data_IF_150252789258
#
_entry.id   IF_150252789258
#
_cell.length_a   1.000
_cell.length_b   1.000
_cell.length_c   1.000
_cell.angle_alpha   90.00
_cell.angle_beta   90.00
_cell.angle_gamma   90.00
#
_symmetry.space_group_name_H-M   'P 1'
#
loop_
_entity.id
_entity.type
_entity.pdbx_description
1 polymer ?
#
# COMPACT_ATOMS: atom_id res chain seq x y z
N UNK A 1 -29.04 -3.55 4.56
CA UNK A 1 -28.97 -2.67 3.69
C UNK A 1 -27.81 -1.74 3.19
N UNK A 2 -28.66 -0.55 2.00
CA UNK A 2 -27.51 0.20 1.62
C UNK A 2 -26.98 1.12 2.56
N UNK A 3 -27.61 1.26 3.60
CA UNK A 3 -27.02 2.21 4.52
C UNK A 3 -25.77 1.66 5.76
N UNK A 4 -26.31 0.19 5.89
CA UNK A 4 -24.83 -0.53 6.49
C UNK A 4 -23.67 -0.97 6.02
N UNK A 5 -23.62 -0.84 4.50
CA UNK A 5 -22.38 -1.06 3.62
C UNK A 5 -21.88 0.08 3.39
N UNK A 6 -22.06 1.08 3.34
CA UNK A 6 -21.88 2.93 3.24
C UNK A 6 -21.11 2.74 4.77
N UNK A 7 -21.90 2.65 5.71
CA UNK A 7 -21.31 2.74 7.28
C UNK A 7 -20.32 1.93 7.62
N UNK A 8 -20.57 1.19 6.89
CA UNK A 8 -19.33 0.17 7.26
C UNK A 8 -17.92 0.27 6.00
N UNK A 9 -18.17 0.78 5.12
CA UNK A 9 -16.89 1.47 4.37
C UNK A 9 -15.96 2.69 5.33
N UNK A 10 -17.46 3.72 5.47
CA UNK A 10 -16.39 4.43 6.44
C UNK A 10 -16.22 4.39 7.64
N UNK A 11 -16.21 3.32 8.31
CA UNK A 11 -15.65 3.26 9.60
C UNK A 11 -14.12 2.59 9.26
N UNK A 12 -14.49 1.64 8.20
CA UNK A 12 -12.56 1.18 8.05
C UNK A 12 -12.25 1.94 6.96
N UNK A 13 -12.30 2.89 6.34
CA UNK A 13 -11.84 4.24 6.16
C UNK A 13 -11.20 4.40 7.06
N UNK A 14 -11.86 5.37 7.83
CA UNK A 14 -11.02 6.05 9.53
C UNK A 14 -10.27 5.45 9.90
N UNK A 15 -10.90 4.20 10.47
CA UNK A 15 -9.77 2.83 10.79
C UNK A 15 -8.49 2.92 10.09
N UNK A 16 -8.35 2.56 8.87
CA UNK A 16 -6.75 2.27 8.30
C UNK A 16 -6.40 3.72 7.79
N UNK A 17 -7.31 4.92 7.83
CA UNK A 17 -6.59 6.59 8.05
C UNK A 17 -6.09 6.42 9.15
N UNK A 18 -6.24 6.13 10.30
CA UNK A 18 -5.69 5.70 11.81
C UNK A 18 -4.42 5.33 11.73
N UNK A 19 -4.29 4.05 11.45
CA UNK A 19 -3.50 3.22 11.71
C UNK A 19 -2.47 3.36 10.57
N UNK A 20 -2.15 4.26 9.32
CA UNK A 20 -1.39 4.80 8.64
C UNK A 20 -0.67 6.07 9.31
N UNK A 21 -1.49 6.91 9.74
CA UNK A 21 -0.72 7.49 10.85
C UNK A 21 -0.18 7.33 11.91
N UNK A 22 -0.21 6.05 13.06
CA UNK A 22 0.03 5.53 13.41
C UNK A 22 1.35 4.33 13.19
N UNK A 23 1.50 4.13 11.73
CA UNK A 23 2.23 3.36 11.00
C UNK A 23 3.65 4.10 11.10
N UNK A 24 3.69 5.33 11.30
CA UNK A 24 5.09 5.65 11.44
C UNK A 24 5.82 5.36 12.68
N UNK A 25 5.47 4.83 13.75
CA UNK A 25 5.74 5.04 14.75
C UNK A 25 6.16 3.59 15.38
N UNK A 26 5.50 2.45 14.29
CA UNK A 26 5.77 0.84 14.41
C UNK A 26 6.83 0.29 13.85
N UNK A 27 7.55 -0.17 14.74
CA UNK A 27 8.67 -1.53 14.29
C UNK A 27 8.02 -2.65 13.36
N UNK A 28 9.25 -3.62 13.15
CA UNK A 28 9.50 -4.79 12.72
C UNK A 28 8.00 -5.49 12.54
N UNK A 29 7.34 -6.49 13.06
CA UNK A 29 6.30 -7.29 13.10
C UNK A 29 4.74 -6.47 13.16
N UNK A 30 4.73 -5.35 13.94
CA UNK A 30 3.68 -5.15 13.81
C UNK A 30 3.13 -4.01 12.99
N UNK A 31 4.47 -3.49 12.45
CA UNK A 31 4.80 -2.36 10.89
C UNK A 31 3.70 -3.53 10.19
N UNK A 32 4.90 -4.63 9.73
CA UNK A 32 4.76 -5.81 8.75
C UNK A 32 3.49 -6.42 8.51
N UNK A 33 2.32 -6.28 9.76
CA UNK A 33 1.20 -6.76 9.88
C UNK A 33 0.29 -5.48 9.90
N UNK A 34 0.66 -4.39 9.96
CA UNK A 34 -0.37 -3.15 9.59
C UNK A 34 -0.21 -2.77 7.83
N UNK A 35 1.04 -2.45 7.66
CA UNK A 35 1.23 -2.79 6.49
C UNK A 35 0.56 -3.76 5.35
N UNK A 36 0.45 -5.25 5.77
CA UNK A 36 -0.24 -5.95 5.20
C UNK A 36 -1.75 -5.99 4.87
N UNK A 37 -2.38 -5.20 6.03
CA UNK A 37 -3.65 -4.72 6.62
C UNK A 37 -4.11 -3.91 5.54
N UNK A 38 -2.55 -2.86 5.19
CA UNK A 38 -3.37 -1.57 4.41
C UNK A 38 -3.25 -1.76 2.69
N UNK A 39 -2.48 -3.09 2.55
CA UNK A 39 -1.96 -3.76 1.29
C UNK A 39 -3.21 -4.30 0.55
N UNK A 40 -4.22 -4.83 1.24
CA UNK A 40 -4.99 -5.76 1.26
C UNK A 40 -6.23 -5.46 1.69
N UNK A 41 -6.92 -3.84 2.13
CA UNK A 41 -8.21 -3.08 1.61
C UNK A 41 -8.67 -3.72 0.44
N UNK A 42 -10.18 -3.17 0.53
CA UNK A 42 -10.93 -3.22 -0.54
C UNK A 42 -10.76 -2.32 -1.46
N UNK A 43 -10.41 -2.32 -2.90
CA UNK A 43 -10.60 -1.11 -4.03
C UNK A 43 -11.55 0.17 -3.97
N UNK A 44 -12.45 -0.15 -2.79
CA UNK A 44 -13.71 1.26 -3.52
C UNK A 44 -13.22 2.12 -1.50
N UNK A 45 -12.27 1.61 -0.81
CA UNK A 45 -11.42 2.12 0.30
C UNK A 45 -9.83 2.79 -0.60
N UNK A 46 -9.24 2.09 -1.23
CA UNK A 46 -8.23 2.83 -2.16
C UNK A 46 -8.55 3.48 -2.49
N UNK A 47 -9.45 3.82 -3.49
CA UNK A 47 -9.78 4.69 -4.45
C UNK A 47 -9.98 5.71 -3.54
N UNK A 48 -10.61 6.15 -2.13
CA UNK A 48 -10.39 7.34 -0.98
C UNK A 48 -9.21 7.65 -0.42
N UNK A 49 -8.77 6.81 -0.21
CA UNK A 49 -6.58 7.53 -0.12
C UNK A 49 -5.72 7.04 -0.69
N UNK A 50 -5.92 7.08 -2.16
CA UNK A 50 -4.66 7.03 -2.67
C UNK A 50 -3.93 8.28 -2.36
N UNK A 51 -3.78 9.18 -1.65
CA UNK A 51 -2.66 10.49 -1.39
C UNK A 51 -1.52 9.58 -0.39
N UNK A 52 -2.62 9.17 0.55
CA UNK A 52 -1.80 8.10 1.59
C UNK A 52 -1.45 6.92 1.69
N UNK A 53 -1.32 6.84 0.56
CA UNK A 53 -1.00 5.08 0.46
C UNK A 53 0.83 5.31 -0.69
N UNK A 54 0.93 6.65 -0.24
CA UNK A 54 2.30 6.62 -0.98
C UNK A 54 3.44 5.81 -0.12
N UNK A 55 3.31 6.58 1.46
CA UNK A 55 4.17 6.34 2.42
C UNK A 55 3.78 4.27 3.21
N UNK A 56 2.74 3.96 2.85
CA UNK A 56 3.20 2.93 3.38
C UNK A 56 3.52 1.76 2.02
N UNK A 57 3.48 2.26 0.87
CA UNK A 57 4.27 1.77 -0.49
C UNK A 57 5.90 1.66 -0.13
N UNK A 58 6.31 3.07 0.22
CA UNK A 58 7.73 3.30 0.14
C UNK A 58 8.03 2.22 1.27
N UNK A 59 7.38 2.15 2.18
CA UNK A 59 7.79 1.50 3.50
C UNK A 59 7.90 0.36 3.45
N UNK A 60 6.70 -0.64 2.76
CA UNK A 60 6.76 -1.79 2.55
C UNK A 60 7.79 -2.49 1.01
N UNK A 61 8.00 -1.40 0.29
CA UNK A 61 9.13 -1.58 -0.37
C UNK A 61 10.85 -1.46 0.14
N UNK A 62 10.53 -1.13 0.96
CA UNK A 62 12.13 -1.03 1.57
C UNK A 62 12.14 -1.79 2.60
N UNK A 63 11.27 -2.03 3.25
CA UNK A 63 11.40 -3.29 4.30
C UNK A 63 11.62 -4.57 3.58
N UNK A 64 10.97 -4.79 2.21
CA UNK A 64 10.98 -6.07 1.46
C UNK A 64 12.86 -6.12 1.05
N UNK A 65 13.17 -5.50 1.23
CA UNK A 65 14.84 -5.87 0.29
C UNK A 65 15.27 -6.86 1.48
N UNK A 66 14.87 -6.77 2.95
CA UNK A 66 15.26 -7.42 4.06
C UNK A 66 14.22 -8.87 4.20
N UNK A 67 13.02 -8.46 3.98
CA UNK A 67 11.80 -9.84 4.18
C UNK A 67 10.71 -9.74 2.77
N UNK A 68 10.93 -10.31 1.34
CA UNK A 68 10.45 -10.52 0.93
C UNK A 68 9.10 -10.64 0.43
N UNK A 69 8.34 -11.85 1.42
CA UNK A 69 6.91 -11.56 1.44
C UNK A 69 5.98 -10.10 1.78
N UNK A 70 6.96 -9.00 2.14
CA UNK A 70 6.22 -7.61 2.25
C UNK A 70 5.87 -7.48 0.47
N UNK A 71 7.35 -7.61 0.22
CA UNK A 71 7.25 -6.94 -1.46
C UNK A 71 6.23 -7.46 -2.14
N UNK A 72 6.44 -8.81 -1.73
CA UNK A 72 4.94 -9.75 -2.82
C UNK A 72 4.28 -9.09 -2.61
N UNK A 73 3.53 -8.56 -1.23
CA UNK A 73 2.01 -8.32 -1.31
C UNK A 73 2.52 -7.16 -1.42
N UNK A 74 2.92 -5.79 -1.85
CA UNK A 74 3.11 -4.86 -2.32
C UNK A 74 2.86 -4.87 -3.76
N UNK A 75 3.90 -5.95 -4.23
CA UNK A 75 3.56 -5.85 -6.12
C UNK A 75 2.30 -6.24 -6.28
N UNK A 76 2.13 -7.09 -5.53
CA UNK A 76 0.47 -7.78 -6.19
C UNK A 76 -0.75 -6.75 -5.66
N UNK A 77 -0.35 -5.94 -4.85
CA UNK A 77 -1.79 -5.24 -4.44
C UNK A 77 -1.39 -3.78 -5.49
N UNK A 78 -0.27 -3.69 -6.13
CA UNK A 78 0.11 -2.49 -7.30
C UNK A 78 -0.33 -3.02 -8.56
N UNK A 79 0.13 -4.51 -8.65
CA UNK A 79 -0.60 -4.82 -10.09
C UNK A 79 -2.30 -4.90 -9.98
N UNK A 80 -2.75 -4.80 -8.94
CA UNK A 80 -4.32 -5.40 -8.94
C UNK A 80 -4.60 -3.70 -9.06
N UNK A 81 -4.21 -2.50 -8.41
CA UNK A 81 -4.37 -1.28 -8.58
C UNK A 81 -4.23 -1.29 -9.59
N UNK A 82 -3.38 -0.96 -10.67
CA UNK A 82 -2.67 -0.52 -11.94
C UNK A 82 -4.22 -0.97 -13.16
N UNK A 83 -4.94 -2.26 -12.26
CA UNK A 83 -5.83 -2.69 -14.00
C UNK A 83 -7.07 -2.10 -13.29
N UNK A 84 -7.56 -1.73 -11.90
CA UNK A 84 -8.92 -1.27 -11.66
C UNK A 84 -9.30 0.12 -11.21
N UNK A 85 -8.13 1.13 -11.24
CA UNK A 85 -7.94 2.37 -10.73
C UNK A 85 -7.56 3.45 -11.99
N UNK A 86 -8.37 4.47 -12.30
CA UNK A 86 -8.31 5.31 -12.94
C UNK A 86 -6.84 5.83 -13.00
N UNK A 87 -6.32 6.28 -14.53
CA UNK A 87 -5.18 6.69 -14.89
C UNK A 87 -4.52 7.86 -13.89
N UNK A 88 -5.35 8.51 -13.84
CA UNK A 88 -5.24 10.23 -12.90
C UNK A 88 -4.61 9.19 -11.51
N UNK A 89 -5.14 8.56 -10.62
CA UNK A 89 -4.78 8.14 -9.25
C UNK A 89 -3.74 7.09 -9.53
N UNK A 90 -3.76 6.70 -10.86
CA UNK A 90 -1.77 6.00 -10.78
C UNK A 90 -0.90 7.13 -11.49
N UNK A 91 -1.14 8.06 -12.05
CA UNK A 91 -0.17 9.27 -12.55
C UNK A 91 0.44 9.78 -11.15
N UNK A 92 -0.27 9.76 -10.19
CA UNK A 92 -0.03 10.59 -8.83
C UNK A 92 0.45 9.59 -8.16
N UNK A 93 0.08 8.18 -8.09
CA UNK A 93 1.31 7.61 -6.63
C UNK A 93 2.23 6.90 -8.04
N UNK A 94 2.89 6.82 -9.21
CA UNK A 94 3.80 5.70 -9.41
C UNK A 94 4.91 6.52 -9.09
N UNK A 95 4.98 8.05 -9.69
CA UNK A 95 6.21 8.76 -9.98
C UNK A 95 7.10 8.57 -8.67
N UNK A 96 5.99 8.63 -6.89
CA UNK A 96 6.94 8.57 -6.10
C UNK A 96 6.95 7.25 -5.13
N UNK A 97 6.00 6.06 -5.89
CA UNK A 97 6.54 5.00 -5.06
C UNK A 97 7.30 4.26 -6.46
N UNK A 98 7.85 4.17 -7.62
CA UNK A 98 8.76 3.43 -8.54
C UNK A 98 10.31 3.80 -8.22
N UNK A 99 10.44 4.59 -7.50
CA UNK A 99 12.43 4.79 -7.16
C UNK A 99 12.29 3.61 -6.33
N UNK A 100 11.07 3.47 -5.65
CA UNK A 100 11.55 2.35 -4.44
C UNK A 100 11.99 0.92 -4.98
N UNK A 101 11.14 0.74 -5.96
CA UNK A 101 11.24 -0.79 -7.07
C UNK A 101 12.55 -0.96 -7.64
N UNK A 102 13.10 -0.16 -8.13
CA UNK A 102 14.96 0.45 -8.53
C UNK A 102 15.21 -0.79 -7.95
N UNK A 103 15.83 -1.13 -6.69
CA UNK A 103 16.78 -2.30 -5.57
C UNK A 103 16.38 -3.42 -6.31
N UNK A 104 15.02 -3.53 -6.11
CA UNK A 104 14.61 -5.46 -6.95
C UNK A 104 15.18 -5.41 -8.38
N UNK A 105 15.19 -4.68 -9.04
CA UNK A 105 15.50 -4.99 -10.41
C UNK A 105 16.97 -4.53 -10.58
N UNK A 106 17.77 -4.24 -10.28
CA UNK A 106 19.52 -3.93 -10.05
C UNK A 106 19.84 -5.13 -9.26
N UNK A 107 19.20 -6.09 -8.14
CA UNK A 107 19.57 -6.91 -7.37
C UNK A 107 19.25 -8.21 -8.46
N UNK A 108 19.82 -8.32 -9.56
CA UNK A 108 19.57 -9.11 -10.70
C UNK A 108 20.68 -8.82 -11.49
N UNK A 109 21.99 -8.03 -11.50
CA UNK A 109 23.08 -7.55 -11.66
C UNK A 109 24.10 -7.26 -11.30
N UNK A 110 24.63 -8.40 -10.99
CA UNK A 110 25.88 -8.31 -10.71
C UNK A 110 26.79 -9.51 -11.10
N UNK A 111 27.21 -9.88 -12.59
CA UNK A 111 27.75 -11.25 -12.51
C UNK A 111 29.36 -10.32 -12.39
#
# INVERSE_FOLDING_TARGET
>A
SRVEVETSKHLITSYVLEVLKRCKQYKDNLLSCCLTLILKIPMCIVERIIPELVSPLQISLQMGLSFLPIARICISALKLWTQYLKKENIQSLFPKVLPFLLPYLRSKGFV
#
